data_IF_479044974919
#
_entry.id   IF_479044974919
#
_cell.length_a   1.000
_cell.length_b   1.000
_cell.length_c   1.000
_cell.angle_alpha   90.00
_cell.angle_beta   90.00
_cell.angle_gamma   90.00
#
_symmetry.space_group_name_H-M   'P 1'
#
loop_
_entity.id
_entity.type
_entity.pdbx_description
1 polymer ?
#
# COMPACT_ATOMS: atom_id res chain seq x y z
N UNK A 1 6.14 -17.85 -1.78
CA UNK A 1 5.78 -19.31 -1.23
C UNK A 1 5.51 -18.29 0.16
N UNK A 2 4.14 -18.59 0.84
CA UNK A 2 4.22 -18.04 2.16
C UNK A 2 5.23 -19.23 3.38
N UNK A 3 4.98 -18.76 4.28
CA UNK A 3 5.98 -19.10 5.55
C UNK A 3 5.18 -19.11 6.91
N UNK A 4 5.19 -20.23 8.01
CA UNK A 4 4.16 -19.83 9.22
C UNK A 4 5.44 -19.42 10.16
N UNK A 5 4.35 -18.71 10.96
CA UNK A 5 5.74 -18.27 12.34
C UNK A 5 5.04 -18.37 13.47
N UNK A 6 5.57 -19.12 14.51
CA UNK A 6 4.65 -19.36 16.15
C UNK A 6 5.24 -18.43 16.25
N UNK A 7 4.16 -17.73 16.97
CA UNK A 7 4.34 -16.75 18.32
C UNK A 7 4.47 -17.57 19.48
N UNK A 8 5.87 -17.67 20.12
CA UNK A 8 5.78 -18.56 20.95
C UNK A 8 4.80 -18.92 22.28
N UNK A 9 3.88 -18.50 22.65
CA UNK A 9 2.66 -19.26 23.38
C UNK A 9 2.38 -20.26 23.41
N UNK A 10 1.49 -21.24 24.38
CA UNK A 10 0.79 -22.15 24.21
C UNK A 10 -0.46 -22.38 23.88
N UNK A 11 -0.93 -21.71 22.56
CA UNK A 11 -1.55 -21.94 21.31
C UNK A 11 -1.39 -22.39 20.27
N UNK A 12 -2.40 -22.63 19.69
CA UNK A 12 -2.11 -22.79 17.75
C UNK A 12 -2.23 -21.52 16.94
N UNK A 13 -1.16 -20.75 17.17
CA UNK A 13 -1.47 -19.30 16.43
C UNK A 13 -0.20 -19.18 15.92
N UNK A 14 0.43 -19.86 14.30
CA UNK A 14 0.79 -19.87 13.45
C UNK A 14 0.42 -19.03 12.22
N UNK A 15 1.13 -17.90 12.57
CA UNK A 15 0.48 -16.48 11.55
C UNK A 15 1.31 -17.01 10.02
N UNK A 16 0.69 -16.47 8.71
CA UNK A 16 1.19 -17.31 7.45
C UNK A 16 1.52 -15.63 7.49
N UNK A 17 2.99 -15.84 6.84
CA UNK A 17 3.98 -14.92 6.20
C UNK A 17 3.99 -14.79 4.98
N UNK A 18 3.06 -14.11 4.05
CA UNK A 18 3.69 -13.54 2.58
C UNK A 18 4.21 -12.51 2.55
N UNK A 19 5.54 -12.46 1.45
CA UNK A 19 6.22 -11.68 0.52
C UNK A 19 6.08 -11.44 -0.73
N UNK A 20 6.26 -10.40 -0.50
CA UNK A 20 6.45 -9.58 -2.11
C UNK A 20 7.37 -8.09 -1.99
N UNK A 21 7.32 -7.84 -3.25
CA UNK A 21 7.59 -6.33 -3.22
C UNK A 21 7.41 -5.38 -4.41
N UNK A 22 7.27 -4.33 -4.36
CA UNK A 22 7.06 -3.39 -5.15
C UNK A 22 8.04 -2.39 -5.09
N UNK A 23 8.16 -2.22 -7.14
CA UNK A 23 9.55 -1.36 -7.24
C UNK A 23 8.80 0.39 -7.56
N UNK A 24 8.79 1.78 -6.94
CA UNK A 24 8.28 2.58 -7.30
C UNK A 24 9.28 3.70 -8.32
N UNK A 25 9.26 4.04 -9.19
CA UNK A 25 10.33 5.11 -9.42
C UNK A 25 10.29 6.34 -8.47
N UNK A 26 11.45 6.53 -7.81
CA UNK A 26 12.24 6.74 -6.43
C UNK A 26 12.22 8.49 -6.93
N UNK A 27 12.75 9.08 -8.58
CA UNK A 27 13.33 10.12 -8.94
C UNK A 27 12.46 10.73 -9.92
N UNK A 28 13.09 12.50 -9.72
CA UNK A 28 13.57 12.97 -8.98
C UNK A 28 13.44 12.93 -7.65
N UNK A 29 12.18 13.13 -7.67
CA UNK A 29 11.65 12.95 -5.87
C UNK A 29 10.41 12.57 -5.68
N UNK A 30 10.27 11.90 -5.07
CA UNK A 30 9.11 11.03 -4.44
C UNK A 30 8.49 11.42 -3.23
N UNK A 31 8.40 12.12 -2.56
CA UNK A 31 7.81 12.74 -1.44
C UNK A 31 6.42 11.93 -0.71
N UNK A 32 5.83 11.05 -0.87
CA UNK A 32 5.01 9.71 -1.10
C UNK A 32 5.71 8.82 -0.15
N UNK A 33 6.67 8.41 -0.65
CA UNK A 33 7.42 7.75 0.04
C UNK A 33 8.30 8.21 0.77
N UNK A 34 9.06 9.23 0.41
CA UNK A 34 10.10 9.55 1.49
C UNK A 34 8.90 9.98 2.99
N UNK A 35 7.86 10.15 2.79
CA UNK A 35 6.73 10.33 3.97
C UNK A 35 6.08 9.44 4.40
N UNK A 36 6.02 8.40 4.09
CA UNK A 36 5.56 6.83 4.66
C UNK A 36 6.07 6.39 5.40
N UNK A 37 5.32 5.66 7.13
CA UNK A 37 5.86 4.86 7.92
C UNK A 37 6.44 3.73 7.28
N UNK A 38 7.58 3.00 7.80
CA UNK A 38 8.20 2.18 7.25
C UNK A 38 7.39 0.91 7.34
N UNK A 39 6.19 0.64 8.34
CA UNK A 39 5.55 -0.08 8.51
C UNK A 39 4.18 0.68 8.07
N UNK A 40 3.04 -0.04 8.00
CA UNK A 40 1.86 0.34 7.72
C UNK A 40 0.87 -0.43 8.09
N UNK A 41 -0.06 -0.91 9.10
CA UNK A 41 -1.11 -1.87 9.45
C UNK A 41 -2.54 -1.15 8.41
N UNK A 42 -2.49 -2.30 7.65
CA UNK A 42 -3.54 -2.84 6.88
C UNK A 42 -4.77 -3.72 7.03
N UNK A 43 -5.74 -3.44 6.83
CA UNK A 43 -6.29 -5.10 7.10
C UNK A 43 -7.90 -4.03 7.88
N UNK A 44 -8.99 -4.73 7.33
CA UNK A 44 -9.90 -4.57 8.78
C UNK A 44 -10.10 -4.93 9.75
N UNK A 45 -10.92 -4.52 10.90
CA UNK A 45 -10.95 -3.93 11.84
C UNK A 45 -11.43 -5.54 12.45
N UNK A 46 -11.95 -6.39 12.02
CA UNK A 46 -12.95 -7.48 12.68
C UNK A 46 -11.94 -8.98 12.06
N UNK A 47 -10.82 -8.34 11.65
CA UNK A 47 -9.66 -9.85 11.72
C UNK A 47 -10.37 -10.97 10.32
N UNK A 48 -11.33 -10.59 9.79
CA UNK A 48 -11.62 -11.85 8.92
C UNK A 48 -10.81 -11.35 7.51
N UNK A 49 -10.36 -12.65 7.11
CA UNK A 49 -9.86 -12.71 6.05
C UNK A 49 -10.64 -12.33 4.94
N UNK A 50 -11.86 -12.12 4.65
CA UNK A 50 -13.08 -11.10 4.14
C UNK A 50 -13.01 -10.05 3.67
N UNK A 51 -11.96 -8.94 4.09
CA UNK A 51 -11.95 -7.65 3.76
C UNK A 51 -11.16 -7.86 2.71
N UNK A 52 -10.95 -6.82 1.87
CA UNK A 52 -10.73 -6.64 0.74
C UNK A 52 -9.06 -6.78 0.30
N UNK A 53 -8.64 -6.24 1.50
CA UNK A 53 -6.80 -6.73 1.33
C UNK A 53 -6.10 -8.45 1.29
N UNK A 54 -7.53 -8.95 1.99
CA UNK A 54 -7.13 -10.22 2.24
C UNK A 54 -7.70 -11.10 1.37
N UNK A 55 -8.92 -10.65 0.29
CA UNK A 55 -8.89 -11.10 -1.15
C UNK A 55 -7.95 -11.05 -1.84
N UNK A 56 -7.67 -9.64 -1.97
CA UNK A 56 -6.22 -9.23 -3.08
C UNK A 56 -5.02 -10.47 -2.56
N UNK A 57 -4.34 -10.35 -1.32
CA UNK A 57 -3.62 -11.55 -0.61
C UNK A 57 -3.80 -12.76 -1.39
N UNK A 58 -4.78 -13.53 -1.03
CA UNK A 58 -5.55 -15.00 -1.17
C UNK A 58 -5.54 -14.82 -3.09
N UNK A 59 -5.72 -13.99 -3.81
CA UNK A 59 -5.95 -14.04 -5.01
C UNK A 59 -4.51 -14.12 -5.81
N UNK A 60 -3.29 -13.56 -5.01
CA UNK A 60 -1.53 -13.24 -5.34
C UNK A 60 -1.33 -14.18 -5.38
N UNK A 61 -1.80 -15.27 -3.65
CA UNK A 61 -1.06 -16.76 -3.85
C UNK A 61 -1.56 -17.37 -4.33
N UNK A 62 -3.01 -17.54 -4.91
CA UNK A 62 -3.05 -18.46 -6.11
C UNK A 62 -2.48 -17.99 -7.30
N UNK A 63 -2.04 -16.76 -8.22
CA UNK A 63 -1.51 -16.43 -9.04
C UNK A 63 0.26 -17.21 -8.77
N UNK A 64 0.24 -16.57 -7.92
CA UNK A 64 2.19 -17.22 -7.24
C UNK A 64 2.02 -18.24 -7.37
N UNK A 65 0.95 -19.62 -7.40
CA UNK A 65 1.07 -20.95 -7.03
C UNK A 65 0.97 -21.47 -8.78
N UNK A 66 0.10 -21.25 -9.57
CA UNK A 66 -0.17 -21.69 -10.61
C UNK A 66 1.17 -20.54 -11.90
N UNK A 67 2.03 -20.73 -12.01
CA UNK A 67 2.55 -20.30 -13.01
C UNK A 67 2.03 -19.92 -14.75
N UNK A 68 1.01 -19.26 -14.83
CA UNK A 68 0.28 -19.09 -16.11
C UNK A 68 1.16 -18.26 -16.62
N UNK A 69 0.84 -17.98 -17.87
CA UNK A 69 1.16 -17.10 -18.83
C UNK A 69 0.33 -15.66 -18.58
N UNK A 70 1.08 -14.52 -18.00
CA UNK A 70 0.45 -13.77 -18.15
C UNK A 70 0.30 -12.95 -16.05
N UNK A 71 1.00 -14.56 -15.41
CA UNK A 71 0.89 -14.28 -14.05
C UNK A 71 1.66 -13.39 -13.33
N UNK A 72 2.78 -13.20 -13.80
CA UNK A 72 3.86 -12.31 -13.50
C UNK A 72 2.70 -10.53 -13.52
N UNK A 73 2.04 -10.07 -14.63
CA UNK A 73 1.62 -9.07 -14.99
C UNK A 73 0.30 -8.65 -14.27
N UNK A 74 -0.68 -10.10 -13.39
CA UNK A 74 -1.40 -10.41 -13.01
C UNK A 74 -0.76 -10.09 -11.79
N UNK A 75 0.29 -10.32 -10.89
CA UNK A 75 0.57 -10.44 -9.73
C UNK A 75 1.30 -8.68 -9.87
N UNK A 76 1.89 -8.30 -10.94
CA UNK A 76 2.20 -6.83 -10.40
C UNK A 76 0.84 -6.00 -10.56
N UNK A 77 -0.02 -6.11 -11.07
CA UNK A 77 -1.24 -5.56 -10.90
C UNK A 77 -1.63 -5.31 -9.85
N UNK A 78 -1.96 -6.74 -9.30
CA UNK A 78 -2.28 -7.14 -7.73
C UNK A 78 -1.87 -6.07 -6.66
N UNK A 79 -0.32 -6.20 -7.02
CA UNK A 79 0.34 -5.17 -5.63
C UNK A 79 0.34 -4.06 -6.24
N UNK A 80 0.25 -3.32 -6.90
CA UNK A 80 -0.31 -2.14 -7.23
C UNK A 80 -1.02 -1.49 -6.74
N UNK A 81 -2.41 -2.18 -7.09
CA UNK A 81 -3.74 -1.81 -6.56
C UNK A 81 -3.66 -2.17 -4.66
N UNK A 82 -3.13 -2.80 -4.78
CA UNK A 82 -2.87 -3.11 -2.83
C UNK A 82 -2.42 -2.74 -2.15
N UNK A 83 -1.05 -1.65 -2.79
CA UNK A 83 -0.18 -0.67 -2.62
C UNK A 83 -1.14 1.18 -1.88
N UNK A 84 -1.20 1.37 -3.48
CA UNK A 84 -2.76 2.65 -3.71
C UNK A 84 -4.16 2.46 -2.79
N UNK A 85 -4.34 1.10 -2.59
CA UNK A 85 -5.53 1.26 -1.25
C UNK A 85 -4.75 1.09 -0.15
N UNK A 86 -3.68 0.65 0.47
CA UNK A 86 -3.50 0.84 1.66
C UNK A 86 -3.00 1.86 2.16
N UNK A 87 -1.99 2.99 0.98
CA UNK A 87 -1.96 3.99 0.97
C UNK A 87 -2.94 5.01 1.52
N UNK A 88 -4.46 5.01 0.31
CA UNK A 88 -5.22 5.88 0.86
C UNK A 88 -6.18 5.77 1.77
N UNK A 89 -6.26 4.30 2.53
CA UNK A 89 -6.87 3.91 3.38
C UNK A 89 -5.63 4.42 5.22
N UNK A 90 -4.30 4.49 5.24
CA UNK A 90 -3.55 5.35 5.60
C UNK A 90 -4.45 6.63 5.28
N UNK A 91 -3.80 7.29 4.81
CA UNK A 91 -4.12 9.24 4.71
C UNK A 91 -5.72 9.28 5.06
N UNK A 92 -6.34 8.81 5.10
CA UNK A 92 -8.00 8.62 5.18
C UNK A 92 -7.91 8.27 6.55
N UNK A 93 -7.31 7.40 7.31
CA UNK A 93 -7.54 7.16 8.55
C UNK A 93 -6.57 8.22 9.91
N UNK A 94 -5.73 9.19 8.99
CA UNK A 94 -5.05 10.23 9.81
C UNK A 94 -6.04 11.05 10.34
N UNK A 95 -5.64 11.70 11.68
CA UNK A 95 -5.55 12.40 12.62
C UNK A 95 -6.09 13.90 11.58
N UNK A 96 -7.66 14.95 11.76
CA UNK A 96 -7.66 16.08 11.18
C UNK A 96 -6.38 16.73 11.49
N UNK A 97 -5.78 16.86 13.05
CA UNK A 97 -4.91 17.88 13.09
C UNK A 97 -3.18 17.30 12.61
N UNK A 98 -3.49 16.20 12.15
CA UNK A 98 -2.15 15.82 11.80
C UNK A 98 -1.74 16.89 10.92
N UNK A 99 -0.31 17.31 10.31
CA UNK A 99 0.15 18.44 9.80
C UNK A 99 1.12 17.28 8.89
N UNK A 100 1.61 17.94 7.78
CA UNK A 100 2.94 17.77 6.87
C UNK A 100 2.47 16.87 5.42
N UNK A 101 3.53 16.45 4.75
CA UNK A 101 2.67 16.34 3.12
C UNK A 101 1.94 15.63 3.00
N UNK A 102 2.00 13.86 3.29
CA UNK A 102 0.73 13.68 3.67
C UNK A 102 -0.54 14.01 3.79
N UNK A 103 -0.68 15.72 4.96
CA UNK A 103 -1.77 16.00 5.14
C UNK A 103 -2.39 16.90 4.05
N UNK A 104 -1.53 17.76 3.35
CA UNK A 104 -1.58 18.04 1.90
C UNK A 104 -2.59 17.32 0.96
N UNK A 105 -1.94 15.65 1.33
CA UNK A 105 -3.05 15.00 -0.52
C UNK A 105 -4.42 14.91 0.44
N UNK A 106 -4.58 14.99 1.34
CA UNK A 106 -6.26 14.89 1.92
C UNK A 106 -6.74 16.20 1.83
N UNK A 107 -6.25 17.24 1.64
CA UNK A 107 -7.07 18.26 1.75
C UNK A 107 -7.79 18.92 0.28
N UNK A 108 -9.07 19.09 0.10
CA UNK A 108 -9.34 19.13 -1.28
C UNK A 108 -8.65 20.20 -2.47
N UNK A 109 -8.27 21.12 -1.46
CA UNK A 109 -7.55 22.30 -2.35
C UNK A 109 -6.08 22.13 -2.62
N UNK A 110 -5.58 21.85 -1.20
CA UNK A 110 -3.93 21.53 -1.29
C UNK A 110 -3.59 20.19 -1.80
N UNK A 111 -4.05 19.29 -2.14
CA UNK A 111 -3.65 18.16 -3.07
C UNK A 111 -4.27 18.44 -4.32
N UNK A 112 -4.77 19.34 -4.72
CA UNK A 112 -5.00 19.45 -5.97
C UNK A 112 -4.30 20.15 -6.78
N UNK A 113 -3.45 21.84 -5.76
CA UNK A 113 -2.23 22.46 -6.40
C UNK A 113 -1.28 21.36 -5.74
N UNK A 114 -0.93 20.69 -5.18
CA UNK A 114 0.47 19.44 -5.50
C UNK A 114 0.27 19.05 -6.31
N UNK A 115 -0.90 18.45 -7.01
CA UNK A 115 -1.33 17.38 -8.25
C UNK A 115 -0.85 18.48 -9.24
N UNK A 116 -1.41 19.39 -9.78
CA UNK A 116 -0.76 20.75 -10.60
C UNK A 116 0.39 20.94 -10.53
N UNK A 117 1.15 21.31 -9.35
CA UNK A 117 2.50 21.39 -9.73
C UNK A 117 3.45 20.64 -9.97
N UNK A 118 3.23 19.09 -9.54
CA UNK A 118 3.56 17.82 -10.07
C UNK A 118 3.61 17.45 -11.35
N UNK A 119 2.51 17.79 -12.21
CA UNK A 119 2.26 17.90 -13.72
C UNK A 119 3.03 18.63 -14.64
N UNK A 120 3.65 19.87 -13.66
CA UNK A 120 4.51 20.53 -14.27
C UNK A 120 5.48 21.19 -13.62
N UNK A 121 6.76 20.33 -13.00
CA UNK A 121 7.39 21.16 -12.08
C UNK A 121 8.12 22.14 -12.37
N UNK A 122 8.39 22.03 -14.11
CA UNK A 122 9.27 23.14 -14.79
C UNK A 122 8.63 24.74 -14.27
N UNK A 123 7.07 24.70 -14.22
CA UNK A 123 6.72 25.59 -14.75
C UNK A 123 6.87 26.79 -13.73
N UNK A 124 6.87 28.05 -13.91
CA UNK A 124 7.07 29.03 -12.36
C UNK A 124 5.37 29.03 -12.51
N UNK A 125 5.54 28.29 -10.90
CA UNK A 125 4.51 28.76 -9.93
C UNK A 125 3.93 29.83 -9.57
N UNK A 126 2.99 30.61 -9.89
CA UNK A 126 2.67 32.08 -9.08
C UNK A 126 1.29 32.29 -8.46
#
# INVERSE_FOLDING_TARGET
MPFFVNYGGDGPTSARLVRGFLACDAQPFNPLLDNLLPVIKAGDKQGSDAGWLGQFIRLAMIESADKRAGGESVLAKLSELMFIKVVRRHLEALPPEQAGWLAGLRDPFVGKALSLMHGSPARNWT
#
